data_IF_144465811886
#
_entry.id   IF_144465811886
#
_cell.length_a   1.000
_cell.length_b   1.000
_cell.length_c   1.000
_cell.angle_alpha   90.00
_cell.angle_beta   90.00
_cell.angle_gamma   90.00
#
_symmetry.space_group_name_H-M   'P 1'
#
loop_
_entity.id
_entity.type
_entity.pdbx_description
1 polymer ?
#
# COMPACT_ATOMS: atom_id res chain seq x y z
N UNK A 1 7.42 15.12 -15.01
CA UNK A 1 6.73 13.65 -14.95
C UNK A 1 4.91 15.31 -14.86
N UNK A 2 4.97 15.34 -16.05
CA UNK A 2 3.72 15.94 -16.65
C UNK A 2 2.71 15.76 -16.78
N UNK A 3 2.64 13.81 -17.19
CA UNK A 3 1.10 13.19 -17.39
C UNK A 3 0.83 13.04 -15.75
N UNK A 4 1.89 12.62 -14.73
CA UNK A 4 1.42 12.76 -13.39
C UNK A 4 0.85 14.31 -12.73
N UNK A 5 1.61 15.04 -13.19
CA UNK A 5 0.94 16.65 -12.47
C UNK A 5 -0.41 16.99 -13.55
N UNK A 6 -0.86 16.48 -14.73
CA UNK A 6 -1.90 17.03 -15.38
C UNK A 6 -3.04 15.55 -15.07
N UNK A 7 -2.60 14.24 -14.51
CA UNK A 7 -3.66 13.46 -13.91
C UNK A 7 -4.14 14.27 -12.44
N UNK A 8 -3.28 14.83 -11.89
CA UNK A 8 -3.22 15.54 -10.29
C UNK A 8 -4.49 16.43 -10.68
N UNK A 9 -4.03 17.67 -11.61
CA UNK A 9 -4.73 18.59 -11.60
C UNK A 9 -6.64 17.77 -12.39
N UNK A 10 -6.48 17.12 -12.52
CA UNK A 10 -7.97 16.44 -13.47
C UNK A 10 -8.58 16.25 -12.13
N UNK A 11 -7.71 15.34 -10.96
CA UNK A 11 -8.40 14.61 -9.50
C UNK A 11 -8.83 15.88 -8.96
N UNK A 12 -7.69 17.02 -8.88
CA UNK A 12 -8.38 18.22 -7.93
C UNK A 12 -9.52 18.87 -8.59
N UNK A 13 -9.56 18.93 -9.46
CA UNK A 13 -10.74 19.86 -10.28
C UNK A 13 -11.87 19.55 -10.44
N UNK A 14 -11.73 17.93 -10.69
CA UNK A 14 -13.19 16.86 -10.65
C UNK A 14 -13.80 16.14 -9.08
N UNK A 15 -12.65 15.76 -8.79
CA UNK A 15 -12.78 15.49 -7.23
C UNK A 15 -13.11 15.82 -6.14
N UNK A 16 -14.02 15.53 -5.41
CA UNK A 16 -14.75 15.71 -4.30
C UNK A 16 -14.50 14.59 -2.74
N UNK A 17 -13.58 15.41 -2.07
CA UNK A 17 -12.89 14.06 -1.09
C UNK A 17 -14.45 13.71 -0.18
N UNK A 18 -15.33 15.03 -0.01
CA UNK A 18 -17.17 14.94 0.78
C UNK A 18 -16.72 13.50 0.53
N UNK A 19 -17.73 12.96 -0.68
CA UNK A 19 -18.22 12.48 -1.58
C UNK A 19 -17.30 11.20 -1.05
N UNK A 20 -16.38 10.51 0.01
CA UNK A 20 -16.15 9.73 0.36
C UNK A 20 -16.35 9.58 1.49
N UNK A 21 -16.53 10.22 2.45
CA UNK A 21 -16.97 10.42 4.00
C UNK A 21 -18.95 11.00 3.82
N UNK A 22 -19.92 11.05 2.67
CA UNK A 22 -20.71 11.42 3.05
C UNK A 22 -21.48 10.81 1.55
N UNK A 23 -22.39 10.71 1.92
CA UNK A 23 -23.58 10.11 0.34
C UNK A 23 -24.32 11.59 -0.12
N UNK A 24 -24.18 11.18 -1.38
CA UNK A 24 -25.12 11.55 -2.49
C UNK A 24 -26.28 12.10 -2.74
N UNK A 25 -27.32 12.84 -2.23
CA UNK A 25 -28.94 12.52 -2.72
C UNK A 25 -29.08 12.90 -4.36
N UNK A 26 -30.71 12.11 -4.76
CA UNK A 26 -30.72 11.71 -6.06
C UNK A 26 -31.07 13.08 -6.57
N UNK A 27 -30.90 14.27 -5.92
CA UNK A 27 -30.66 15.59 -6.59
C UNK A 27 -29.07 16.22 -6.28
N UNK A 28 -28.22 15.34 -6.69
CA UNK A 28 -26.73 15.25 -6.64
C UNK A 28 -26.08 16.01 -5.37
N UNK A 29 -27.12 16.79 -4.05
CA UNK A 29 -25.86 17.52 -3.30
C UNK A 29 -25.45 16.11 -2.31
N UNK A 30 -24.87 16.26 -1.98
CA UNK A 30 -23.64 16.15 -0.50
C UNK A 30 -24.39 16.28 0.40
N UNK A 31 -24.73 15.44 1.47
CA UNK A 31 -25.22 15.26 3.01
C UNK A 31 -24.84 15.95 3.77
N UNK A 32 -25.18 17.18 4.78
CA UNK A 32 -24.16 18.05 5.67
C UNK A 32 -23.81 18.83 5.43
N UNK A 33 -23.55 19.32 3.91
CA UNK A 33 -22.59 20.64 3.59
C UNK A 33 -23.69 21.09 3.08
N UNK A 34 -23.80 22.61 3.56
CA UNK A 34 -24.51 23.80 2.48
C UNK A 34 -24.18 23.38 1.44
N UNK A 35 -25.07 23.82 0.29
CA UNK A 35 -24.84 23.49 -1.00
C UNK A 35 -23.79 24.39 -1.44
N UNK A 36 -23.35 23.48 -1.95
CA UNK A 36 -22.55 23.97 -3.82
C UNK A 36 -22.69 22.79 -4.94
N UNK A 37 -23.57 23.27 -5.47
CA UNK A 37 -24.07 22.56 -6.35
C UNK A 37 -22.97 22.28 -7.83
N UNK A 38 -23.05 21.39 -8.26
CA UNK A 38 -21.62 20.96 -8.87
C UNK A 38 -21.64 21.79 -10.18
N UNK A 39 -21.39 22.86 -10.54
CA UNK A 39 -20.95 23.54 -11.95
C UNK A 39 -22.42 24.01 -12.15
N UNK A 40 -22.12 25.54 -12.53
CA UNK A 40 -22.48 26.57 -13.24
C UNK A 40 -22.67 26.87 -14.84
N UNK A 41 -23.64 25.18 -15.26
CA UNK A 41 -24.29 25.42 -16.73
C UNK A 41 -25.36 25.02 -16.68
N UNK A 42 -26.22 25.84 -16.51
CA UNK A 42 -27.65 26.67 -17.38
C UNK A 42 -28.68 26.87 -16.59
N UNK A 43 -28.99 28.41 -17.08
CA UNK A 43 -30.31 28.85 -16.70
C UNK A 43 -30.65 28.28 -15.63
N UNK A 44 -30.61 28.89 -14.49
CA UNK A 44 -31.79 29.24 -13.32
C UNK A 44 -33.34 29.31 -13.50
N UNK A 45 -33.96 27.97 -13.66
CA UNK A 45 -35.41 28.08 -13.07
C UNK A 45 -35.67 28.10 -11.97
N UNK A 46 -35.63 29.33 -11.22
CA UNK A 46 -36.05 29.29 -9.65
C UNK A 46 -37.57 28.91 -10.00
N UNK A 47 -38.11 27.51 -9.68
CA UNK A 47 -39.41 27.31 -8.90
C UNK A 47 -39.63 28.02 -7.72
N UNK A 48 -40.93 28.43 -8.10
CA UNK A 48 -41.93 29.72 -6.85
C UNK A 48 -41.96 29.01 -5.58
N UNK A 49 -41.75 28.87 -4.49
CA UNK A 49 -41.97 28.00 -3.44
C UNK A 49 -41.10 27.09 -2.79
N UNK A 50 -40.00 26.73 -2.94
CA UNK A 50 -39.11 26.04 -1.97
C UNK A 50 -38.17 27.04 -1.42
N UNK A 51 -38.39 27.47 0.10
CA UNK A 51 -37.83 28.12 0.87
C UNK A 51 -36.43 27.26 1.28
N UNK A 52 -35.55 28.45 1.25
CA UNK A 52 -34.22 28.33 1.64
C UNK A 52 -34.10 27.70 2.94
N UNK A 53 -33.72 26.26 2.82
CA UNK A 53 -33.28 25.37 3.81
C UNK A 53 -31.77 25.31 3.54
N UNK A 54 -31.38 26.78 3.93
CA UNK A 54 -29.76 26.82 4.18
C UNK A 54 -29.29 26.43 5.31
N UNK A 55 -29.89 26.34 6.51
CA UNK A 55 -29.61 26.08 8.02
C UNK A 55 -29.83 24.74 7.76
N UNK A 56 -30.72 24.04 7.40
CA UNK A 56 -31.56 22.60 7.80
C UNK A 56 -30.20 21.48 6.92
N UNK A 57 -30.21 21.77 6.14
CA UNK A 57 -29.06 20.94 5.39
C UNK A 57 -27.56 20.54 5.88
N UNK A 58 -27.46 21.47 7.12
CA UNK A 58 -26.15 21.37 7.95
C UNK A 58 -26.48 20.20 8.65
N UNK A 59 -27.82 20.00 9.39
CA UNK A 59 -27.91 18.61 9.81
C UNK A 59 -28.20 17.42 9.37
N UNK A 60 -28.32 17.41 8.40
CA UNK A 60 -28.39 16.23 7.70
C UNK A 60 -27.33 15.12 7.04
N UNK A 61 -26.81 15.01 7.80
CA UNK A 61 -25.55 14.03 7.68
C UNK A 61 -25.66 12.84 7.05
N UNK A 62 -26.73 12.21 7.10
CA UNK A 62 -26.67 10.63 6.88
C UNK A 62 -27.69 10.64 5.12
N UNK A 63 -26.80 9.97 4.13
CA UNK A 63 -28.10 9.24 3.45
C UNK A 63 -28.83 7.94 3.78
N UNK A 64 -30.05 8.10 3.27
CA UNK A 64 -31.28 7.27 3.21
C UNK A 64 -31.45 6.39 1.88
N UNK A 65 -31.77 5.16 1.91
CA UNK A 65 -32.15 4.48 0.80
C UNK A 65 -33.49 4.20 0.62
N UNK A 66 -34.65 4.21 -0.10
CA UNK A 66 -35.71 3.67 -0.01
C UNK A 66 -36.01 2.48 -0.74
N UNK A 67 -35.26 1.71 0.26
CA UNK A 67 -35.01 0.07 -0.27
C UNK A 67 -36.36 -1.13 -0.20
N UNK A 68 -37.40 -1.11 -1.37
CA UNK A 68 -38.49 -2.30 -1.15
C UNK A 68 -38.05 -3.36 -1.41
N UNK A 69 -38.29 -4.50 -0.80
CA UNK A 69 -38.43 -6.30 -1.22
C UNK A 69 -38.25 -6.70 -2.70
N UNK A 70 -39.19 -6.01 -3.23
CA UNK A 70 -39.85 -6.47 -4.65
C UNK A 70 -39.47 -5.58 -5.54
N UNK A 71 -38.78 -4.66 -5.40
CA UNK A 71 -38.09 -3.88 -6.82
C UNK A 71 -36.87 -3.77 -6.62
N UNK A 72 -36.77 -3.57 -8.40
CA UNK A 72 -34.98 -3.85 -8.70
C UNK A 72 -33.85 -2.44 -7.32
N UNK A 73 -33.12 -3.05 -6.88
CA UNK A 73 -32.32 -2.61 -5.93
C UNK A 73 -31.38 -1.45 -6.51
N UNK A 74 -31.40 -1.35 -8.08
CA UNK A 74 -30.23 -0.66 -8.82
C UNK A 74 -31.18 0.90 -9.04
N UNK A 75 -32.62 0.41 -9.09
CA UNK A 75 -33.12 1.70 -9.18
C UNK A 75 -33.52 2.82 -8.10
N UNK A 76 -34.01 1.77 -7.02
CA UNK A 76 -34.47 2.19 -5.52
C UNK A 76 -32.74 3.12 -4.96
N UNK A 77 -31.51 2.46 -5.02
CA UNK A 77 -29.90 3.26 -4.69
C UNK A 77 -30.01 4.50 -5.54
N UNK A 78 -30.77 5.05 -6.66
CA UNK A 78 -30.50 6.07 -7.06
C UNK A 78 -31.59 7.00 -6.00
N UNK A 79 -32.42 6.65 -5.87
CA UNK A 79 -33.48 7.93 -5.06
C UNK A 79 -33.17 8.14 -3.45
N UNK A 80 -31.31 8.15 -3.18
CA UNK A 80 -31.39 8.73 -1.99
C UNK A 80 -31.47 9.63 -1.31
N UNK A 81 -31.96 9.69 -0.45
CA UNK A 81 -32.35 11.27 0.33
C UNK A 81 -31.43 11.32 2.04
N UNK A 82 -31.22 12.78 1.83
CA UNK A 82 -30.25 13.12 2.93
C UNK A 82 -31.01 13.28 4.36
N UNK A 83 -30.99 12.49 5.06
CA UNK A 83 -31.73 12.59 6.66
C UNK A 83 -30.72 12.74 8.16
N UNK A 84 -31.41 13.63 9.25
CA UNK A 84 -30.95 13.65 10.27
C UNK A 84 -30.21 12.70 11.22
N UNK A 85 -30.75 11.76 10.78
CA UNK A 85 -30.73 10.42 12.05
C UNK A 85 -31.49 9.67 10.86
N UNK A 86 -30.75 8.03 10.80
CA UNK A 86 -30.92 6.99 10.39
C UNK A 86 -32.20 6.32 11.24
N UNK A 87 -33.02 5.78 10.06
CA UNK A 87 -34.57 5.33 10.49
C UNK A 87 -34.33 4.56 10.72
N UNK A 88 -35.37 4.39 12.16
CA UNK A 88 -35.56 2.73 12.37
C UNK A 88 -37.28 2.08 12.25
N UNK A 89 -36.86 0.90 12.54
CA UNK A 89 -38.39 0.41 12.27
C UNK A 89 -38.62 0.42 13.16
N UNK A 90 -40.72 1.26 13.15
CA UNK A 90 -41.43 0.97 13.85
C UNK A 90 -41.37 2.50 14.75
N UNK A 91 -40.41 3.35 14.99
CA UNK A 91 -39.66 4.82 15.52
C UNK A 91 -40.39 5.43 14.39
N UNK A 92 -39.80 5.72 13.26
CA UNK A 92 -40.20 6.21 12.28
C UNK A 92 -41.33 5.78 11.02
N UNK A 93 -42.18 6.23 10.95
CA UNK A 93 -43.35 5.48 9.93
C UNK A 93 -43.03 6.02 8.41
N UNK A 94 -42.39 7.36 8.31
CA UNK A 94 -42.23 7.78 6.87
C UNK A 94 -41.12 8.69 6.47
N UNK A 95 -40.18 8.90 5.42
CA UNK A 95 -39.32 9.44 5.01
C UNK A 95 -39.77 10.51 3.80
N UNK A 96 -39.73 11.56 3.90
CA UNK A 96 -40.15 12.69 2.71
C UNK A 96 -39.00 13.29 2.21
N UNK A 97 -39.21 12.74 0.92
CA UNK A 97 -38.58 13.68 -0.13
C UNK A 97 -38.63 14.78 -0.51
N UNK A 98 -37.08 15.23 -1.12
CA UNK A 98 -37.28 16.88 -1.43
C UNK A 98 -37.07 17.07 -2.58
N UNK A 99 -37.03 18.18 -3.35
CA UNK A 99 -37.15 18.51 -4.36
C UNK A 99 -38.04 18.62 -5.22
N UNK A 100 -38.12 19.01 -6.49
CA UNK A 100 -39.63 19.22 -7.50
C UNK A 100 -40.67 18.21 -7.31
N UNK A 101 -40.11 17.38 -7.03
CA UNK A 101 -41.88 16.18 -7.19
C UNK A 101 -41.50 15.17 -5.24
N UNK A 102 -41.75 16.32 -4.18
CA UNK A 102 -42.05 15.90 -2.84
C UNK A 102 -42.32 14.03 -2.70
N UNK A 103 -42.02 13.12 -2.45
CA UNK A 103 -42.74 11.60 -2.03
C UNK A 103 -42.56 11.69 -0.93
N UNK A 104 -43.34 10.63 -0.48
CA UNK A 104 -43.50 10.65 1.30
C UNK A 104 -43.37 8.40 1.02
N UNK A 105 -41.97 8.20 1.78
CA UNK A 105 -41.74 6.92 1.12
C UNK A 105 -42.22 6.43 2.94
N UNK A 106 -42.56 4.64 2.97
CA UNK A 106 -42.76 4.37 4.52
C UNK A 106 -41.43 3.86 4.92
N UNK A 107 -40.76 3.41 6.04
CA UNK A 107 -39.46 3.00 6.20
C UNK A 107 -39.71 1.67 6.13
N UNK A 108 -39.14 1.02 5.54
CA UNK A 108 -39.09 -0.45 5.61
C UNK A 108 -37.68 -1.51 6.33
N UNK A 109 -36.74 -1.07 6.25
CA UNK A 109 -36.16 -1.37 6.96
C UNK A 109 -35.04 -0.22 7.68
N UNK A 110 -35.07 -1.33 9.41
CA UNK A 110 -33.71 -0.58 10.27
C UNK A 110 -32.56 -0.28 10.32
N UNK A 111 -32.16 0.81 10.23
CA UNK A 111 -30.65 1.37 9.47
C UNK A 111 -29.87 1.65 10.76
N UNK A 112 -28.45 1.51 10.97
CA UNK A 112 -27.38 2.37 11.00
C UNK A 112 -26.37 3.14 11.02
N UNK A 113 -26.25 4.25 11.54
CA UNK A 113 -25.24 5.08 11.14
C UNK A 113 -23.67 4.47 10.80
N UNK A 114 -23.52 4.62 9.45
CA UNK A 114 -21.88 4.33 8.99
C UNK A 114 -21.51 5.20 7.79
N UNK A 115 -20.06 5.75 8.25
CA UNK A 115 -19.72 6.83 7.09
C UNK A 115 -20.75 7.89 6.53
N UNK A 116 -21.11 8.44 7.41
CA UNK A 116 -22.70 9.48 6.34
C UNK A 116 -23.43 8.50 6.17
N UNK A 117 -23.99 7.39 5.91
CA UNK A 117 -24.89 6.73 5.05
C UNK A 117 -25.41 5.41 6.24
N UNK A 118 -26.73 5.30 6.07
CA UNK A 118 -28.02 4.31 7.00
C UNK A 118 -27.43 3.18 6.27
N UNK A 119 -27.12 2.15 6.83
CA UNK A 119 -26.72 0.62 6.38
C UNK A 119 -28.03 -0.40 6.92
N UNK A 120 -28.45 -0.76 6.14
CA UNK A 120 -29.62 -1.97 6.61
C UNK A 120 -28.84 -2.82 7.61
N UNK A 121 -29.87 -2.95 8.23
CA UNK A 121 -29.08 -4.44 9.33
C UNK A 121 -29.35 -5.65 9.06
N UNK A 122 -28.58 -6.72 9.44
CA UNK A 122 -28.62 -7.99 8.40
C UNK A 122 -29.54 -9.04 8.66
N UNK A 123 -30.20 -8.67 9.55
CA UNK A 123 -31.20 -9.99 10.22
C UNK A 123 -32.43 -9.73 9.34
N UNK A 124 -32.57 -8.22 8.35
CA UNK A 124 -33.44 -8.24 7.25
C UNK A 124 -33.43 -8.39 5.99
N UNK A 125 -32.35 -8.69 6.05
CA UNK A 125 -31.69 -9.02 4.26
C UNK A 125 -31.96 -10.31 3.96
N UNK A 126 -32.89 -10.73 3.13
CA UNK A 126 -32.97 -12.28 2.61
C UNK A 126 -32.12 -12.68 1.46
N UNK A 127 -31.49 -11.27 0.75
CA UNK A 127 -31.09 -11.45 -0.76
C UNK A 127 -30.02 -10.88 -1.01
N UNK A 128 -28.72 -11.49 -0.44
CA UNK A 128 -27.44 -11.04 -0.30
C UNK A 128 -26.51 -10.95 -1.90
N UNK A 129 -26.54 -10.61 -2.33
CA UNK A 129 -24.74 -10.67 -3.43
C UNK A 129 -24.70 -9.39 -3.86
N UNK A 130 -25.94 -8.40 -4.56
CA UNK A 130 -25.31 -6.99 -4.66
C UNK A 130 -24.77 -6.11 -3.12
N UNK A 131 -25.47 -6.66 -2.24
CA UNK A 131 -25.09 -6.31 -0.67
C UNK A 131 -23.71 -6.49 -0.06
N UNK A 132 -23.42 -7.56 -0.26
CA UNK A 132 -21.47 -7.73 -0.18
C UNK A 132 -20.57 -6.88 -0.77
N UNK A 133 -20.85 -6.60 -2.41
CA UNK A 133 -19.72 -5.39 -3.08
C UNK A 133 -20.09 -4.10 -2.22
N UNK A 134 -21.46 -3.61 -2.08
CA UNK A 134 -21.14 -2.46 -1.32
C UNK A 134 -20.71 -2.70 0.35
N UNK A 135 -20.96 -3.36 0.80
CA UNK A 135 -20.08 -4.25 1.78
C UNK A 135 -18.67 -4.06 2.15
N UNK A 136 -18.48 -4.72 1.21
CA UNK A 136 -16.68 -4.99 1.05
C UNK A 136 -15.97 -3.54 0.73
N UNK A 137 -17.00 -2.76 -0.41
CA UNK A 137 -15.77 -0.98 -0.02
C UNK A 137 -15.89 -0.23 0.91
N UNK A 138 -17.43 -0.48 1.47
CA UNK A 138 -17.46 0.02 2.92
C UNK A 138 -16.44 0.02 4.45
N UNK A 139 -16.25 -1.81 4.27
CA UNK A 139 -15.20 -2.93 5.23
C UNK A 139 -14.20 -2.07 5.11
N UNK A 140 -13.64 -1.92 3.53
CA UNK A 140 -12.11 -1.42 3.20
C UNK A 140 -11.43 -0.10 3.45
N UNK A 141 -12.96 0.88 3.69
CA UNK A 141 -12.55 1.53 4.08
C UNK A 141 -13.01 2.18 6.03
N UNK A 142 -14.01 1.19 6.36
CA UNK A 142 -14.03 1.22 7.74
C UNK A 142 -12.99 0.72 8.04
N UNK A 143 -11.92 -0.59 7.69
CA UNK A 143 -10.93 -0.85 8.31
C UNK A 143 -9.70 0.10 7.91
N UNK A 144 -8.92 0.70 7.14
CA UNK A 144 -8.17 2.19 6.73
C UNK A 144 -8.98 2.99 8.14
N UNK A 145 -9.57 3.78 8.50
CA UNK A 145 -9.99 4.68 9.69
C UNK A 145 -10.09 3.61 10.70
N UNK A 146 -10.27 2.63 11.22
CA UNK A 146 -10.01 1.71 12.27
C UNK A 146 -8.82 2.04 12.50
N UNK A 147 -7.55 1.87 11.50
CA UNK A 147 -5.80 1.63 11.58
C UNK A 147 -5.47 3.07 11.99
N UNK A 148 -6.08 4.43 11.16
CA UNK A 148 -5.70 5.68 11.69
C UNK A 148 -6.04 5.75 13.15
N UNK A 149 -7.54 5.32 13.44
CA UNK A 149 -8.08 6.28 15.13
C UNK A 149 -7.22 5.49 16.00
N UNK A 150 -6.68 3.66 15.73
CA UNK A 150 -5.95 3.10 16.76
C UNK A 150 -4.20 4.05 16.29
N UNK A 151 -3.76 3.99 15.26
CA UNK A 151 -2.90 4.85 15.05
C UNK A 151 -2.70 6.03 16.09
N UNK A 152 -3.52 6.43 16.54
CA UNK A 152 -3.77 7.84 16.96
C UNK A 152 -3.55 8.01 18.02
N UNK A 153 -4.21 6.73 19.00
CA UNK A 153 -3.72 6.31 20.10
C UNK A 153 -2.22 5.56 20.99
N UNK A 154 -1.83 5.11 19.96
CA UNK A 154 -0.46 4.57 19.99
C UNK A 154 0.33 5.67 19.51
N UNK A 155 0.57 6.69 19.07
CA UNK A 155 1.10 7.56 18.56
C UNK A 155 2.87 7.61 19.09
N UNK A 156 2.34 7.35 20.31
CA UNK A 156 3.91 8.03 21.58
C UNK A 156 4.92 6.50 21.65
N UNK A 157 3.91 5.20 21.38
CA UNK A 157 4.75 3.98 21.17
C UNK A 157 5.50 3.78 19.81
N UNK A 158 4.66 4.40 18.98
CA UNK A 158 5.41 4.24 17.49
C UNK A 158 6.52 5.28 17.09
N UNK A 159 6.17 6.26 17.82
CA UNK A 159 7.20 7.61 17.92
C UNK A 159 8.48 6.82 18.79
N UNK A 160 8.37 6.48 20.47
CA UNK A 160 9.81 5.57 20.78
C UNK A 160 9.80 4.60 19.99
N UNK A 161 9.28 3.56 19.41
CA UNK A 161 9.79 3.01 18.50
C UNK A 161 10.73 2.79 17.19
N UNK A 162 9.94 4.41 16.79
CA UNK A 162 11.07 4.51 15.48
C UNK A 162 12.32 5.37 16.13
N UNK A 163 12.22 5.58 17.29
CA UNK A 163 13.67 6.47 18.03
C UNK A 163 14.67 5.58 18.02
N UNK A 164 13.97 4.39 18.96
CA UNK A 164 14.83 3.22 19.37
C UNK A 164 15.68 2.24 18.19
N UNK A 165 14.58 2.08 17.45
CA UNK A 165 15.02 1.62 15.83
C UNK A 165 16.10 2.11 15.13
N UNK A 166 15.98 3.42 15.48
CA UNK A 166 17.47 4.61 15.10
C UNK A 166 18.54 4.60 15.64
N UNK A 167 18.33 4.05 16.92
CA UNK A 167 19.38 4.35 17.98
C UNK A 167 20.22 3.02 17.81
N UNK A 168 18.90 1.55 17.64
CA UNK A 168 19.92 0.46 16.97
C UNK A 168 20.57 0.18 15.96
N UNK A 169 19.77 0.78 14.93
CA UNK A 169 20.92 1.21 13.36
C UNK A 169 22.38 1.55 14.00
N UNK A 170 22.14 2.55 14.48
CA UNK A 170 23.26 3.63 14.91
C UNK A 170 24.28 2.73 15.57
N UNK A 171 23.92 2.15 16.61
CA UNK A 171 24.43 1.11 17.19
C UNK A 171 25.21 -0.01 16.58
N UNK A 172 23.98 -0.99 15.73
CA UNK A 172 24.31 -1.98 15.23
C UNK A 172 25.40 -1.48 14.01
N UNK A 173 25.50 -0.56 13.21
CA UNK A 173 27.04 -0.09 12.45
C UNK A 173 28.18 0.20 13.23
N UNK A 174 28.12 0.83 14.41
CA UNK A 174 29.62 1.05 15.40
C UNK A 174 29.73 -0.09 15.77
N UNK A 175 29.00 -0.95 15.96
CA UNK A 175 29.42 -2.72 16.71
C UNK A 175 30.25 -3.28 15.06
N UNK A 176 29.04 -3.36 14.69
CA UNK A 176 30.03 -3.62 12.17
C UNK A 176 31.61 -2.84 12.26
N UNK A 177 31.86 -2.19 13.05
CA UNK A 177 33.40 -1.43 12.59
C UNK A 177 34.57 -2.05 13.78
N UNK A 178 33.95 -2.07 14.85
CA UNK A 178 35.18 -2.97 15.95
C UNK A 178 34.93 -4.50 16.49
N UNK A 179 33.54 -4.69 15.84
CA UNK A 179 33.17 -6.16 16.46
C UNK A 179 32.45 -7.40 15.09
N UNK A 180 32.91 -6.72 13.76
CA UNK A 180 32.60 -7.70 12.08
C UNK A 180 32.72 -9.01 12.41
N UNK A 181 34.46 -8.86 12.81
CA UNK A 181 35.54 -9.96 13.01
C UNK A 181 34.76 -11.03 14.24
N UNK A 182 34.72 -10.70 15.33
CA UNK A 182 34.35 -11.32 16.11
C UNK A 182 33.10 -12.06 15.86
N UNK A 183 31.85 -10.92 15.88
CA UNK A 183 30.58 -11.43 15.90
C UNK A 183 30.70 -12.20 14.25
N UNK A 184 31.35 -12.39 13.27
CA UNK A 184 30.92 -13.63 12.42
C UNK A 184 31.99 -14.50 12.58
N UNK A 185 33.01 -14.71 13.07
CA UNK A 185 33.33 -16.06 14.20
C UNK A 185 32.07 -16.61 15.30
N UNK A 186 31.51 -15.73 15.85
CA UNK A 186 30.81 -16.27 17.15
C UNK A 186 29.64 -16.83 16.31
N UNK A 187 29.10 -16.10 14.86
CA UNK A 187 27.73 -16.78 14.06
C UNK A 187 28.35 -18.20 13.55
N UNK A 188 29.19 -18.04 13.07
CA UNK A 188 29.46 -19.19 12.55
C UNK A 188 29.51 -20.46 13.56
N UNK A 189 30.82 -19.79 14.81
CA UNK A 189 31.05 -20.98 15.20
C UNK A 189 29.34 -21.45 15.98
N UNK A 190 28.63 -20.60 16.43
CA UNK A 190 26.87 -20.74 17.02
C UNK A 190 26.51 -21.74 15.90
N UNK A 191 26.48 -21.74 14.80
CA UNK A 191 25.85 -22.12 13.83
C UNK A 191 26.20 -23.58 13.99
N UNK A 192 27.55 -23.93 14.07
CA UNK A 192 27.96 -25.27 14.49
C UNK A 192 27.82 -25.89 15.40
N UNK A 193 27.57 -24.94 16.68
CA UNK A 193 27.82 -25.51 18.15
C UNK A 193 26.36 -26.05 17.46
N UNK A 194 25.44 -25.41 17.17
CA UNK A 194 23.39 -25.62 16.89
C UNK A 194 23.34 -27.20 16.10
N UNK A 195 24.12 -27.28 15.46
CA UNK A 195 24.07 -28.46 14.54
C UNK A 195 24.56 -29.62 15.34
N UNK A 196 25.61 -29.81 15.36
CA UNK A 196 26.45 -30.45 16.14
C UNK A 196 26.06 -30.57 17.80
N UNK A 197 25.56 -29.87 18.38
CA UNK A 197 25.13 -30.12 19.97
C UNK A 197 23.47 -30.38 19.57
N UNK A 198 22.62 -30.29 18.99
CA UNK A 198 21.82 -30.41 18.85
C UNK A 198 21.64 -32.17 18.33
N UNK A 199 22.41 -32.52 17.51
CA UNK A 199 22.58 -33.98 16.42
C UNK A 199 23.31 -35.22 18.06
N UNK A 200 23.96 -34.68 18.73
CA UNK A 200 24.43 -34.98 20.18
C UNK A 200 23.65 -35.49 21.11
N UNK A 201 22.68 -34.32 20.91
CA UNK A 201 21.65 -34.62 22.09
C UNK A 201 20.62 -35.55 21.38
N UNK A 202 20.40 -35.79 20.55
CA UNK A 202 19.14 -36.42 19.68
C UNK A 202 19.90 -37.79 20.11
N UNK A 203 21.47 -38.01 19.72
CA UNK A 203 21.62 -39.11 19.37
C UNK A 203 21.96 -39.77 20.85
N UNK A 204 21.84 -39.08 21.94
CA UNK A 204 21.96 -39.44 23.20
C UNK A 204 20.64 -40.16 23.72
N UNK A 205 19.23 -39.19 23.16
CA UNK A 205 18.05 -39.40 23.71
C UNK A 205 17.73 -40.82 22.87
N UNK A 206 17.97 -40.86 21.47
CA UNK A 206 17.80 -42.05 20.94
C UNK A 206 18.84 -43.58 21.64
N UNK A 207 19.42 -43.26 22.03
CA UNK A 207 20.64 -44.21 22.91
C UNK A 207 20.03 -44.40 23.85
N UNK A 208 19.75 -43.81 24.90
CA UNK A 208 18.93 -43.91 25.90
C UNK A 208 17.84 -44.91 26.52
N UNK A 209 17.77 -45.99 26.80
CA UNK A 209 16.95 -46.71 27.36
C UNK A 209 15.45 -46.19 28.36
N UNK A 210 15.37 -45.07 28.03
CA UNK A 210 14.42 -44.01 28.85
C UNK A 210 12.71 -44.60 28.31
N UNK A 211 12.50 -45.93 29.15
CA UNK A 211 10.98 -46.16 28.67
C UNK A 211 9.99 -44.99 29.25
N UNK A 212 9.52 -44.55 27.81
CA UNK A 212 8.48 -43.61 27.99
C UNK A 212 7.30 -44.77 28.40
N UNK A 213 6.10 -44.18 28.71
CA UNK A 213 5.03 -44.97 29.40
C UNK A 213 4.32 -45.82 28.28
N UNK A 214 5.06 -45.48 26.86
CA UNK A 214 4.26 -46.69 25.79
C UNK A 214 5.22 -47.84 25.29
N UNK A 215 6.72 -47.52 25.39
CA UNK A 215 7.69 -48.89 25.69
C UNK A 215 8.22 -49.12 24.34
N UNK A 216 8.17 -48.02 23.68
CA UNK A 216 8.59 -47.84 21.74
C UNK A 216 10.24 -47.00 21.84
N UNK A 217 10.90 -47.69 21.45
CA UNK A 217 11.99 -46.56 20.56
C UNK A 217 11.66 -45.60 19.84
N UNK A 218 12.42 -44.52 20.25
CA UNK A 218 11.99 -43.21 19.37
C UNK A 218 13.11 -43.28 18.05
N UNK A 219 12.65 -44.40 17.08
CA UNK A 219 13.41 -44.76 15.84
C UNK A 219 13.38 -43.06 15.21
N UNK A 220 12.96 -42.24 15.38
CA UNK A 220 12.85 -40.81 14.59
C UNK A 220 13.62 -39.85 15.25
N UNK A 221 14.35 -40.22 16.51
CA UNK A 221 15.06 -39.41 17.46
C UNK A 221 16.76 -39.85 16.63
N UNK A 222 16.85 -41.14 16.62
CA UNK A 222 18.20 -41.71 15.86
C UNK A 222 18.41 -41.31 14.66
N UNK A 223 17.22 -41.42 13.81
CA UNK A 223 17.06 -40.83 11.76
C UNK A 223 17.45 -39.37 11.57
N UNK A 224 16.92 -38.55 12.92
CA UNK A 224 17.34 -37.50 12.86
C UNK A 224 18.57 -36.99 13.48
N UNK A 225 18.91 -37.36 14.38
CA UNK A 225 20.88 -37.45 14.56
C UNK A 225 21.58 -37.76 13.15
N UNK A 226 21.36 -38.50 12.85
CA UNK A 226 21.92 -38.87 11.75
C UNK A 226 22.20 -37.57 10.28
N UNK A 227 20.99 -37.00 10.16
CA UNK A 227 20.77 -36.05 9.25
C UNK A 227 21.09 -34.58 9.64
N UNK A 228 21.11 -34.25 11.18
CA UNK A 228 21.73 -33.24 11.68
C UNK A 228 23.17 -33.35 11.80
N UNK A 229 23.72 -34.40 12.12
CA UNK A 229 25.20 -34.99 11.82
C UNK A 229 25.63 -34.79 10.42
N UNK A 230 25.45 -35.32 9.13
CA UNK A 230 25.78 -35.06 8.03
C UNK A 230 25.53 -33.50 7.68
N UNK A 231 24.59 -33.24 7.88
CA UNK A 231 24.07 -31.53 7.81
C UNK A 231 25.48 -30.27 8.16
N UNK A 232 26.04 -31.37 9.51
CA UNK A 232 27.50 -30.20 10.71
C UNK A 232 28.30 -30.46 9.85
N UNK A 233 28.50 -31.98 8.70
CA UNK A 233 29.61 -32.28 8.39
C UNK A 233 29.66 -31.41 7.26
N UNK A 234 28.64 -31.88 6.49
CA UNK A 234 28.48 -30.38 4.94
C UNK A 234 29.03 -29.10 5.61
N UNK A 235 28.27 -28.47 6.20
CA UNK A 235 28.40 -27.35 7.28
C UNK A 235 29.86 -26.98 7.03
N UNK A 236 30.84 -27.58 7.86
CA UNK A 236 32.20 -27.36 8.37
C UNK A 236 32.76 -27.43 6.93
N UNK A 237 32.25 -28.66 5.72
CA UNK A 237 33.26 -28.66 4.61
C UNK A 237 32.51 -27.26 3.85
N UNK A 238 31.54 -26.69 3.83
CA UNK A 238 31.37 -25.41 3.42
C UNK A 238 31.98 -24.35 3.95
N UNK A 239 32.25 -24.04 4.86
CA UNK A 239 32.81 -23.16 6.09
C UNK A 239 34.86 -23.37 5.52
N UNK A 240 35.18 -24.64 5.90
CA UNK A 240 36.62 -25.03 4.83
C UNK A 240 36.97 -24.16 3.90
N UNK A 241 35.92 -24.53 2.75
CA UNK A 241 36.23 -24.41 1.34
C UNK A 241 35.83 -22.60 1.17
N UNK A 242 34.77 -21.94 1.80
CA UNK A 242 34.58 -20.72 1.80
C UNK A 242 35.13 -19.44 2.86
N UNK A 243 36.13 -20.30 3.48
CA UNK A 243 37.16 -19.53 4.72
C UNK A 243 37.80 -17.95 3.78
N UNK A 244 38.34 -18.32 2.60
CA UNK A 244 38.87 -16.90 2.30
C UNK A 244 37.61 -16.08 1.92
N UNK A 245 36.82 -16.64 0.69
CA UNK A 245 35.80 -15.61 0.56
C UNK A 245 35.25 -15.31 1.80
N UNK A 246 34.86 -15.69 3.22
CA UNK A 246 34.31 -15.18 3.85
C UNK A 246 35.39 -13.95 4.60
N UNK A 247 36.91 -14.20 4.89
CA UNK A 247 37.47 -12.78 4.96
C UNK A 247 37.78 -11.66 3.55
N UNK A 248 37.59 -12.42 2.65
CA UNK A 248 37.10 -11.11 1.72
C UNK A 248 35.84 -10.23 1.92
N UNK A 249 34.68 -10.74 2.44
CA UNK A 249 33.66 -10.11 2.57
C UNK A 249 33.73 -9.26 3.99
N UNK A 250 34.50 -10.11 4.98
CA UNK A 250 34.53 -8.94 6.46
C UNK A 250 35.38 -8.20 5.78
N UNK A 251 36.46 -8.21 5.00
CA UNK A 251 37.33 -6.72 4.41
C UNK A 251 36.58 -5.56 4.24
N UNK A 252 35.94 -6.25 2.72
CA UNK A 252 34.61 -5.13 2.54
C UNK A 252 33.85 -4.58 3.47
N UNK A 253 33.26 -5.26 4.19
CA UNK A 253 32.68 -4.38 5.08
C UNK A 253 32.76 -4.01 6.38
N UNK A 254 34.21 -4.09 6.71
CA UNK A 254 34.76 -3.47 7.17
C UNK A 254 35.14 -2.16 6.71
N UNK A 255 35.28 -1.88 5.36
CA UNK A 255 36.04 -0.61 4.94
C UNK A 255 34.26 -0.10 5.00
N UNK A 256 33.51 -0.66 4.30
CA UNK A 256 31.70 0.17 4.07
C UNK A 256 31.00 0.61 5.70
N UNK A 257 31.98 -0.08 6.89
CA UNK A 257 31.10 0.30 8.28
C UNK A 257 32.11 1.63 8.67
N UNK A 258 33.45 1.72 8.18
CA UNK A 258 34.59 2.74 8.01
C UNK A 258 33.99 4.21 7.44
N UNK A 259 33.20 3.89 6.57
CA UNK A 259 32.84 5.08 5.91
C UNK A 259 31.84 5.34 6.48
N UNK A 260 30.90 4.77 6.75
CA UNK A 260 29.14 4.80 7.87
C UNK A 260 30.00 5.92 8.84
N UNK A 261 31.10 5.36 10.22
CA UNK A 261 31.74 5.63 10.97
C UNK A 261 32.11 7.50 10.63
N UNK A 262 32.82 7.72 9.75
CA UNK A 262 33.46 8.84 9.35
C UNK A 262 32.72 9.52 8.93
N UNK A 263 31.62 9.12 8.24
CA UNK A 263 30.53 10.11 7.85
C UNK A 263 29.21 9.57 8.59
N UNK A 264 29.00 9.64 10.12
CA UNK A 264 27.41 9.72 10.35
C UNK A 264 26.17 10.37 9.56
N UNK A 265 26.47 11.60 9.20
CA UNK A 265 25.15 12.48 8.28
C UNK A 265 25.17 11.10 7.03
N UNK A 266 25.91 10.00 6.80
CA UNK A 266 25.90 9.45 5.52
C UNK A 266 23.89 8.77 5.83
N UNK A 267 23.95 8.06 7.59
CA UNK A 267 22.87 7.38 8.16
C UNK A 267 21.39 8.62 7.90
N UNK A 268 21.48 9.88 7.18
CA UNK A 268 21.04 10.82 7.00
C UNK A 268 19.75 10.58 5.73
N UNK A 269 20.90 10.14 4.83
CA UNK A 269 19.76 10.50 3.64
C UNK A 269 19.22 8.55 3.30
N UNK A 270 19.02 7.50 3.85
CA UNK A 270 17.70 6.71 3.97
C UNK A 270 16.72 7.04 4.83
N UNK A 271 17.31 8.57 5.47
CA UNK A 271 15.84 8.66 6.53
C UNK A 271 15.39 9.58 5.94
N UNK A 272 15.78 10.66 4.69
CA UNK A 272 15.52 11.43 4.34
C UNK A 272 14.71 11.37 2.94
N UNK A 273 15.29 9.98 2.41
CA UNK A 273 14.35 8.99 0.88
C UNK A 273 13.44 8.59 1.81
N UNK A 274 13.48 8.12 3.09
CA UNK A 274 12.25 7.66 4.10
C UNK A 274 10.89 7.96 3.89
N UNK A 275 11.12 9.84 4.51
CA UNK A 275 10.50 10.39 4.87
C UNK A 275 9.59 11.18 3.17
N UNK A 276 10.66 11.68 2.06
CA UNK A 276 10.01 11.97 1.06
C UNK A 276 9.09 10.60 0.51
N UNK A 277 9.95 9.21 0.62
CA UNK A 277 8.96 8.12 -0.05
C UNK A 277 7.20 8.01 0.59
N UNK A 278 7.22 8.40 1.92
CA UNK A 278 5.68 8.37 2.62
C UNK A 278 5.30 9.71 2.13
N UNK A 279 5.87 10.56 2.33
CA UNK A 279 5.22 12.02 1.67
C UNK A 279 4.80 11.82 0.27
N UNK A 280 5.35 11.43 -0.68
CA UNK A 280 5.26 10.60 -1.88
C UNK A 280 3.27 9.72 -2.09
N UNK A 281 3.98 8.71 -1.16
CA UNK A 281 2.84 8.04 -1.08
C UNK A 281 1.65 8.23 -0.79
N UNK A 282 1.81 9.03 0.59
CA UNK A 282 0.71 9.72 1.04
C UNK A 282 -0.35 10.80 -0.08
N UNK A 283 0.78 11.23 -1.00
CA UNK A 283 0.06 12.34 -1.75
C UNK A 283 -0.83 11.32 -2.69
N UNK A 284 0.23 10.52 -2.90
CA UNK A 284 -0.66 9.87 -4.19
C UNK A 284 -2.22 9.07 -3.92
N UNK A 285 -1.99 8.31 -2.59
CA UNK A 285 -3.35 8.05 -1.92
C UNK A 285 -4.36 8.96 -1.93
N UNK A 286 -3.99 10.17 -1.95
CA UNK A 286 -4.58 11.38 -1.82
C UNK A 286 -5.46 11.62 -3.73
N UNK A 287 -4.34 12.09 -3.84
CA UNK A 287 -4.66 11.93 -5.70
C UNK A 287 -5.81 10.61 -6.51
N UNK A 288 -5.25 9.38 -5.94
CA UNK A 288 -6.12 8.52 -6.00
C UNK A 288 -7.62 8.21 -5.61
N UNK A 289 -7.56 8.59 -3.99
CA UNK A 289 -9.03 9.03 -3.53
C UNK A 289 -9.87 10.36 -4.12
N UNK A 290 -9.29 11.45 -4.26
CA UNK A 290 -9.73 12.37 -5.69
C UNK A 290 -10.44 11.97 -6.58
N UNK A 291 -9.29 11.21 -7.88
CA UNK A 291 -9.66 10.68 -8.51
C UNK A 291 -10.90 9.25 -8.72
N UNK A 292 -11.24 8.66 -7.58
CA UNK A 292 -11.99 8.00 -7.34
C UNK A 292 -13.53 8.15 -7.00
N UNK A 293 -13.59 9.69 -6.64
CA UNK A 293 -14.88 10.41 -6.74
C UNK A 293 -14.76 11.80 -7.70
N UNK A 294 -14.22 11.51 -8.57
CA UNK A 294 -14.53 12.45 -9.85
C UNK A 294 -15.29 12.00 -10.78
N UNK A 295 -16.36 11.16 -10.70
CA UNK A 295 -17.84 10.62 -11.22
C UNK A 295 -18.16 11.72 -12.12
N UNK A 296 -18.64 11.69 -13.39
CA UNK A 296 -19.72 12.67 -13.70
C UNK A 296 -21.25 12.47 -13.37
N UNK A 297 -21.82 13.64 -13.13
CA UNK A 297 -23.04 13.97 -12.64
C UNK A 297 -24.30 13.74 -13.68
N UNK A 298 -24.71 13.18 -14.30
CA UNK A 298 -26.22 13.11 -15.08
C UNK A 298 -27.30 13.01 -14.90
N UNK A 299 -28.34 13.55 -15.41
CA UNK A 299 -29.56 13.50 -15.24
C UNK A 299 -30.37 12.35 -15.91
N UNK A 300 -30.58 11.52 -15.11
CA UNK A 300 -31.32 10.35 -15.81
C UNK A 300 -32.98 10.55 -15.37
N UNK A 301 -34.06 10.31 -16.11
CA UNK A 301 -35.68 9.54 -16.00
C UNK A 301 -35.65 8.52 -15.63
N UNK A 302 -35.98 8.13 -14.18
CA UNK A 302 -36.82 6.97 -13.54
C UNK A 302 -38.04 6.81 -13.45
N UNK A 303 -38.99 6.01 -13.87
CA UNK A 303 -40.07 5.59 -13.42
C UNK A 303 -40.05 4.58 -12.04
N UNK A 304 -40.44 5.61 -10.85
CA UNK A 304 -40.72 4.74 -9.55
C UNK A 304 -42.37 3.97 -9.53
N UNK A 305 -42.03 2.74 -8.59
CA UNK A 305 -43.39 2.27 -9.13
C UNK A 305 -44.69 2.55 -8.60
N UNK A 306 -44.25 3.39 -7.29
CA UNK A 306 -45.27 3.86 -5.82
C UNK A 306 -44.40 5.20 -5.43
N UNK A 307 -46.31 6.13 -5.62
CA UNK A 307 -46.97 5.73 -6.69
C UNK A 307 -45.91 6.29 -8.53
N UNK A 308 -46.91 5.91 -9.25
CA UNK A 308 -46.14 5.32 -10.88
C UNK A 308 -45.96 6.77 -11.41
N UNK A 309 -44.78 7.63 -11.01
CA UNK A 309 -44.42 8.96 -11.26
C UNK A 309 -42.90 9.24 -12.05
N UNK A 310 -42.90 9.76 -13.24
CA UNK A 310 -41.01 9.70 -13.65
C UNK A 310 -40.88 10.70 -13.02
N UNK A 311 -39.55 10.41 -12.53
CA UNK A 311 -38.61 11.31 -11.24
C UNK A 311 -36.94 11.30 -11.79
N UNK A 312 -36.55 12.63 -12.03
CA UNK A 312 -35.62 13.25 -12.26
C UNK A 312 -34.67 13.13 -10.93
N UNK A 313 -33.45 11.84 -11.63
CA UNK A 313 -32.56 11.82 -10.67
C UNK A 313 -30.75 12.00 -11.23
N UNK A 314 -30.10 12.52 -10.09
CA UNK A 314 -28.52 12.37 -10.74
C UNK A 314 -28.21 11.27 -10.35
N UNK A 315 -27.29 10.49 -11.21
CA UNK A 315 -26.68 9.45 -11.15
C UNK A 315 -24.95 9.67 -11.23
N UNK A 316 -24.57 9.34 -10.77
CA UNK A 316 -23.02 9.25 -10.91
C UNK A 316 -22.57 8.09 -11.72
N UNK A 317 -22.06 8.71 -13.09
CA UNK A 317 -21.72 7.82 -14.46
C UNK A 317 -20.07 8.03 -13.94
N UNK A 318 -19.36 6.89 -14.13
CA UNK A 318 -17.75 6.72 -14.15
C UNK A 318 -17.48 7.40 -15.40
N UNK A 319 -16.38 8.29 -15.21
CA UNK A 319 -16.38 8.82 -16.93
C UNK A 319 -15.12 8.00 -17.38
N UNK A 320 -15.11 7.50 -18.63
CA UNK A 320 -14.26 6.46 -19.58
C UNK A 320 -12.83 6.66 -19.08
N UNK A 321 -12.35 8.43 -19.02
CA UNK A 321 -10.81 8.57 -18.99
C UNK A 321 -10.67 8.30 -17.47
N UNK A 322 -11.44 7.92 -16.73
CA UNK A 322 -10.97 7.96 -15.11
C UNK A 322 -10.19 6.91 -15.09
N UNK A 323 -10.79 5.66 -15.53
CA UNK A 323 -9.85 4.31 -16.19
C UNK A 323 -8.81 4.25 -16.41
N UNK A 324 -8.81 4.90 -17.60
CA UNK A 324 -6.85 5.31 -18.45
C UNK A 324 -6.24 6.13 -16.92
N UNK A 325 -6.40 7.02 -16.33
CA UNK A 325 -5.64 7.62 -15.40
C UNK A 325 -5.88 7.25 -14.24
N UNK A 326 -6.51 6.00 -13.73
CA UNK A 326 -5.89 5.15 -12.61
C UNK A 326 -5.10 4.21 -12.76
N UNK A 327 -4.80 3.96 -14.26
CA UNK A 327 -3.68 3.01 -14.63
C UNK A 327 -2.29 4.00 -14.57
N UNK A 328 -2.23 5.07 -15.26
CA UNK A 328 -1.50 6.12 -15.41
C UNK A 328 -0.75 6.61 -14.01
N UNK A 329 -1.65 6.52 -12.65
CA UNK A 329 -1.56 6.76 -11.66
C UNK A 329 -0.47 5.79 -10.78
N UNK A 330 -0.92 4.45 -11.31
CA UNK A 330 -0.64 3.44 -10.91
C UNK A 330 0.88 3.37 -11.42
N UNK A 331 1.29 3.73 -12.64
CA UNK A 331 2.50 3.60 -13.62
C UNK A 331 3.72 4.92 -13.02
N UNK A 332 2.75 5.83 -12.42
CA UNK A 332 3.56 6.79 -12.47
C UNK A 332 4.04 6.63 -10.89
N UNK A 333 2.83 5.89 -9.40
CA UNK A 333 3.89 5.53 -8.41
C UNK A 333 4.69 4.52 -8.54
N UNK A 334 4.51 3.54 -9.47
CA UNK A 334 6.06 2.76 -9.90
C UNK A 334 6.91 3.35 -9.99
N UNK A 335 7.04 4.52 -11.15
CA UNK A 335 7.89 5.02 -11.61
C UNK A 335 8.73 6.53 -10.12
N UNK A 336 8.14 7.01 -9.72
CA UNK A 336 8.00 7.59 -8.81
C UNK A 336 9.14 7.10 -6.92
N UNK A 337 8.39 5.92 -6.81
CA UNK A 337 9.27 4.88 -6.12
C UNK A 337 10.77 4.56 -6.58
N UNK A 338 10.51 3.86 -7.83
CA UNK A 338 12.15 3.85 -8.58
C UNK A 338 12.73 4.77 -8.12
N UNK A 339 12.44 5.89 -9.14
CA UNK A 339 13.05 7.25 -9.17
C UNK A 339 13.63 7.46 -7.68
N UNK A 340 13.05 7.75 -6.59
CA UNK A 340 13.25 7.93 -5.49
C UNK A 340 14.52 6.85 -4.33
N UNK A 341 14.31 5.48 -4.92
CA UNK A 341 14.96 4.51 -4.56
C UNK A 341 16.74 5.23 -5.07
N UNK A 342 16.62 4.98 -6.36
CA UNK A 342 17.89 5.27 -7.27
C UNK A 342 18.73 6.75 -6.97
N UNK A 343 17.81 7.90 -6.75
CA UNK A 343 18.22 9.00 -6.01
C UNK A 343 18.67 8.34 -4.63
N UNK A 344 18.21 7.88 -3.69
CA UNK A 344 19.03 7.52 -2.92
C UNK A 344 20.25 7.27 -2.30
N UNK A 345 19.84 5.95 -3.41
CA UNK A 345 20.87 4.84 -3.60
C UNK A 345 22.82 5.77 -4.41
N UNK A 346 21.75 6.68 -5.29
CA UNK A 346 22.84 6.96 -5.88
C UNK A 346 23.95 8.27 -5.23
N UNK A 347 23.47 8.98 -4.10
CA UNK A 347 23.34 10.09 -3.35
C UNK A 347 24.22 9.29 -2.41
N UNK A 348 23.71 8.11 -1.93
CA UNK A 348 25.11 7.19 -1.00
C UNK A 348 26.28 6.76 -1.97
N UNK A 349 25.84 6.73 -2.47
CA UNK A 349 27.13 6.22 -3.90
C UNK A 349 28.34 7.24 -3.70
N UNK A 350 28.05 8.53 -4.45
CA UNK A 350 29.10 9.86 -4.51
C UNK A 350 29.68 9.96 -2.98
N UNK A 351 28.57 9.75 -1.94
CA UNK A 351 29.57 10.15 -0.69
C UNK A 351 30.68 9.28 -0.58
N UNK A 352 30.07 8.00 -0.62
CA UNK A 352 31.32 7.03 -0.60
C UNK A 352 32.23 6.98 -1.52
N UNK A 353 32.30 7.10 -2.28
CA UNK A 353 33.66 7.82 -3.54
C UNK A 353 34.05 9.34 -3.35
N UNK A 354 33.11 10.13 -2.61
CA UNK A 354 33.86 10.91 -2.31
C UNK A 354 34.90 11.12 -1.23
N UNK A 355 34.34 10.24 -0.02
CA UNK A 355 35.31 9.04 0.57
C UNK A 355 36.40 8.61 0.46
N UNK A 356 36.40 7.73 -0.27
CA UNK A 356 37.68 6.47 -1.09
C UNK A 356 38.42 7.60 -1.58
N UNK A 357 38.30 8.60 -2.49
CA UNK A 357 39.22 9.46 -3.06
C UNK A 357 39.82 10.52 -2.42
N UNK A 358 39.18 11.00 -1.11
CA UNK A 358 39.65 12.45 -0.57
C UNK A 358 40.65 12.59 0.40
N UNK A 359 41.62 11.47 0.70
CA UNK A 359 42.85 11.53 1.76
C UNK A 359 43.31 10.18 1.05
N UNK A 360 44.77 9.79 0.58
CA UNK A 360 45.54 8.75 0.97
C UNK A 360 45.89 8.50 2.64
N UNK A 361 45.76 7.85 2.45
CA UNK A 361 46.01 7.28 4.43
C UNK A 361 44.93 6.32 5.07
N UNK A 362 45.06 6.07 6.52
CA UNK A 362 44.23 5.49 7.19
C UNK A 362 42.93 6.50 7.69
N UNK A 363 43.91 7.67 7.77
CA UNK A 363 42.74 8.92 8.85
C UNK A 363 41.85 9.22 7.80
N UNK A 364 41.05 8.72 6.53
CA UNK A 364 40.30 9.31 5.84
C UNK A 364 38.94 9.79 6.49
N UNK A 365 39.25 11.16 5.90
CA UNK A 365 37.68 12.15 6.48
C UNK A 365 37.73 12.73 5.14
N UNK A 366 36.03 13.01 4.74
CA UNK A 366 35.53 13.33 3.66
C UNK A 366 35.35 14.89 3.45
N UNK A 367 35.73 15.55 2.87
CA UNK A 367 35.61 17.00 2.49
C UNK A 367 34.39 17.78 3.25
N UNK A 368 34.36 18.85 3.88
CA UNK A 368 33.00 19.58 4.96
C UNK A 368 32.34 19.71 3.23
N UNK A 369 30.75 19.45 4.03
CA UNK A 369 30.05 19.73 2.73
C UNK A 369 29.38 18.47 1.83
N UNK A 370 30.36 17.38 1.60
CA UNK A 370 30.33 16.04 0.96
C UNK A 370 28.52 16.11 0.50
N UNK A 371 27.62 15.62 1.88
CA UNK A 371 26.42 15.61 1.55
C UNK A 371 25.86 16.49 0.95
N UNK A 372 25.93 17.68 1.02
CA UNK A 372 25.18 18.65 -0.33
C UNK A 372 25.67 18.94 -1.18
N UNK A 373 27.12 18.41 -1.62
CA UNK A 373 27.87 18.41 -3.12
C UNK A 373 26.91 17.36 -3.40
N UNK A 374 27.45 15.95 -2.98
CA UNK A 374 26.46 14.90 -3.52
C UNK A 374 25.10 14.98 -3.66
N UNK A 375 24.13 15.43 -3.08
CA UNK A 375 22.87 15.95 -3.35
C UNK A 375 22.70 17.07 -4.68
N UNK A 376 23.54 17.99 -4.64
CA UNK A 376 23.43 18.85 -6.01
C UNK A 376 23.87 18.44 -7.20
N UNK A 377 24.99 17.69 -7.09
CA UNK A 377 25.35 16.58 -8.13
C UNK A 377 24.93 15.70 -8.31
N UNK A 378 23.57 14.66 -7.72
CA UNK A 378 22.77 14.49 -8.31
C UNK A 378 21.57 14.91 -8.95
N UNK A 379 21.15 15.62 -7.95
CA UNK A 379 19.73 16.58 -9.14
C UNK A 379 20.28 17.48 -9.76
N UNK A 380 21.17 18.23 -10.10
CA UNK A 380 21.88 19.01 -11.32
C UNK A 380 22.18 18.33 -12.43
N UNK A 381 23.01 17.00 -12.64
CA UNK A 381 23.52 16.61 -13.51
C UNK A 381 23.20 15.24 -13.69
N UNK A 382 22.72 14.39 -12.57
CA UNK A 382 22.37 13.14 -12.92
C UNK A 382 21.23 12.12 -13.39
N UNK A 383 20.33 13.71 -12.64
CA UNK A 383 18.96 13.18 -12.44
C UNK A 383 18.14 11.99 -14.03
N UNK A 384 18.00 12.64 -14.90
CA UNK A 384 18.10 12.17 -16.14
C UNK A 384 18.43 10.60 -16.07
N UNK A 385 19.65 10.06 -16.06
CA UNK A 385 20.09 8.85 -15.68
C UNK A 385 19.10 7.91 -14.74
N UNK A 386 19.02 8.59 -13.78
CA UNK A 386 18.40 8.01 -12.56
C UNK A 386 16.83 8.17 -12.99
N UNK A 387 16.01 9.02 -13.64
CA UNK A 387 14.88 9.01 -14.36
C UNK A 387 14.67 8.01 -15.67
N UNK A 388 16.04 7.63 -16.20
CA UNK A 388 15.50 6.60 -17.03
C UNK A 388 15.69 5.62 -16.74
N UNK A 389 16.97 4.84 -15.58
CA UNK A 389 16.82 3.32 -15.60
C UNK A 389 15.32 3.23 -14.25
N UNK A 390 15.35 4.07 -13.79
CA UNK A 390 13.79 3.68 -12.94
C UNK A 390 12.43 3.39 -13.64
N UNK A 391 12.47 3.91 -14.83
CA UNK A 391 11.34 3.88 -15.80
C UNK A 391 11.56 2.56 -16.78
N UNK A 392 12.61 2.37 -16.55
CA UNK A 392 12.43 0.63 -17.02
C UNK A 392 12.32 -0.25 -16.04
N UNK A 393 13.08 0.01 -14.77
CA UNK A 393 12.04 -0.71 -13.84
C UNK A 393 10.80 -0.94 -13.85
N UNK A 394 10.11 0.38 -13.87
CA UNK A 394 8.61 0.69 -13.45
C UNK A 394 7.38 -0.04 -14.59
N UNK A 395 8.55 0.10 -15.93
CA UNK A 395 7.86 -1.04 -16.86
C UNK A 395 7.96 -2.73 -16.87
N UNK A 396 8.64 -2.99 -16.49
CA UNK A 396 8.58 -4.50 -15.97
C UNK A 396 8.00 -4.42 -14.78
N UNK A 397 8.06 -4.40 -13.17
CA UNK A 397 6.92 -3.62 -12.17
C UNK A 397 5.48 -3.50 -13.08
N UNK A 398 5.37 -3.22 -14.04
CA UNK A 398 3.87 -2.48 -14.67
C UNK A 398 3.63 -4.18 -15.49
N UNK A 399 4.00 -4.84 -16.46
CA UNK A 399 3.65 -6.07 -17.00
C UNK A 399 3.97 -6.82 -15.41
N UNK A 400 4.84 -7.05 -14.80
CA UNK A 400 4.49 -7.96 -13.87
C UNK A 400 3.12 -7.70 -12.81
N UNK A 401 2.40 -6.45 -12.84
CA UNK A 401 1.33 -6.43 -12.28
C UNK A 401 -0.28 -6.44 -12.98
N UNK A 402 0.38 -5.85 -14.05
CA UNK A 402 -0.83 -6.39 -15.26
C UNK A 402 -0.95 -8.57 -15.55
N UNK A 403 0.18 -9.12 -15.31
CA UNK A 403 0.22 -10.20 -15.42
C UNK A 403 -0.36 -11.11 -14.22
N UNK A 404 -0.23 -10.51 -13.23
CA UNK A 404 -0.90 -10.65 -11.65
C UNK A 404 -2.53 -10.67 -11.98
N UNK A 405 -3.10 -9.75 -12.49
CA UNK A 405 -4.36 -8.96 -12.62
C UNK A 405 -5.24 -10.04 -13.69
N UNK A 406 -4.06 -10.97 -14.63
CA UNK A 406 -4.86 -11.44 -15.88
C UNK A 406 -4.93 -12.95 -15.22
N UNK A 407 -3.95 -13.35 -14.79
CA UNK A 407 -4.24 -14.68 -13.43
C UNK A 407 -5.46 -14.73 -12.32
N UNK A 408 -5.37 -13.42 -11.68
CA UNK A 408 -6.38 -13.53 -11.26
C UNK A 408 -7.95 -13.24 -12.07
N UNK A 409 -7.80 -13.14 -13.20
CA UNK A 409 -9.30 -12.94 -13.93
C UNK A 409 -9.29 -14.64 -14.50
N UNK A 410 -8.34 -15.01 -14.77
CA UNK A 410 -8.41 -16.67 -15.88
C UNK A 410 -8.11 -17.70 -14.17
N UNK A 411 -8.69 -17.21 -13.26
CA UNK A 411 -8.34 -18.55 -12.31
C UNK A 411 -8.93 -19.66 -12.76
N UNK A 412 -10.48 -19.29 -13.05
CA UNK A 412 -11.23 -20.61 -13.70
C UNK A 412 -11.04 -21.19 -14.63
N UNK A 413 -10.08 -20.41 -15.67
CA UNK A 413 -9.31 -21.42 -16.58
C UNK A 413 -8.15 -22.05 -16.46
N UNK A 414 -7.06 -21.59 -15.36
CA UNK A 414 -6.00 -21.95 -14.50
C UNK A 414 -6.30 -23.39 -13.86
N UNK A 415 -7.60 -22.98 -13.27
CA UNK A 415 -8.03 -24.59 -12.54
C UNK A 415 -7.92 -25.69 -13.61
N UNK A 416 -8.80 -25.72 -14.80
CA UNK A 416 -8.70 -26.72 -15.41
C UNK A 416 -8.00 -26.75 -16.42
N UNK A 417 -6.97 -25.64 -16.93
CA UNK A 417 -5.84 -26.25 -17.83
C UNK A 417 -4.26 -26.32 -17.21
N UNK A 418 -3.70 -27.67 -16.63
CA UNK A 418 -2.42 -27.72 -16.81
C UNK A 418 -1.43 -27.07 -17.33
N UNK A 419 -1.71 -26.51 -18.68
CA UNK A 419 -0.26 -26.02 -19.72
C UNK A 419 -0.63 -24.17 -19.14
N UNK A 420 -1.77 -23.92 -18.83
CA UNK A 420 -2.11 -22.17 -18.23
C UNK A 420 -1.13 -22.50 -16.98
N UNK A 421 -1.39 -23.18 -15.71
CA UNK A 421 -0.60 -22.67 -15.12
C UNK A 421 0.83 -22.98 -15.40
N UNK A 422 1.00 -23.63 -15.65
CA UNK A 422 3.00 -23.87 -16.07
C UNK A 422 3.45 -22.48 -16.94
N UNK A 423 2.57 -22.05 -17.76
CA UNK A 423 3.01 -20.64 -18.65
C UNK A 423 2.86 -19.39 -17.82
N UNK A 424 1.73 -19.81 -16.65
CA UNK A 424 2.03 -18.09 -16.03
C UNK A 424 2.47 -18.40 -14.75
N UNK A 425 3.69 -19.62 -14.51
CA UNK A 425 4.68 -19.67 -13.42
C UNK A 425 5.83 -19.53 -13.61
N UNK A 426 5.75 -19.97 -15.15
CA UNK A 426 6.86 -19.63 -16.22
C UNK A 426 7.18 -18.20 -16.27
N UNK A 427 6.37 -17.10 -17.11
CA UNK A 427 6.08 -15.89 -17.29
C UNK A 427 6.35 -15.29 -15.71
N UNK A 428 5.82 -15.84 -14.79
CA UNK A 428 6.38 -14.98 -13.50
C UNK A 428 7.95 -15.11 -12.91
N UNK A 429 8.29 -16.46 -13.08
CA UNK A 429 9.68 -16.77 -13.19
C UNK A 429 10.60 -15.76 -14.56
N UNK A 430 10.53 -15.46 -15.58
CA UNK A 430 11.24 -14.69 -16.44
C UNK A 430 10.72 -13.45 -15.61
N UNK A 431 9.62 -12.51 -16.19
CA UNK A 431 9.93 -11.05 -15.30
C UNK A 431 10.67 -11.24 -13.88
N UNK A 432 10.39 -12.11 -12.85
CA UNK A 432 11.19 -11.71 -11.94
C UNK A 432 12.63 -11.79 -12.33
N UNK A 433 13.08 -12.30 -12.99
CA UNK A 433 14.80 -12.43 -13.42
C UNK A 433 14.87 -11.03 -13.94
N UNK A 434 14.01 -10.72 -14.81
CA UNK A 434 14.08 -9.58 -15.93
C UNK A 434 14.47 -8.37 -15.01
N UNK A 435 14.15 -8.40 -13.56
CA UNK A 435 13.44 -7.20 -13.15
C UNK A 435 15.01 -7.19 -12.19
N UNK A 436 15.63 -8.27 -11.60
CA UNK A 436 16.29 -8.40 -11.23
C UNK A 436 17.42 -8.21 -11.57
N UNK A 437 17.60 -8.31 -13.14
CA UNK A 437 18.89 -7.77 -14.16
C UNK A 437 18.77 -6.36 -14.50
N UNK A 438 17.39 -5.61 -14.48
CA UNK A 438 17.38 -4.46 -14.93
C UNK A 438 17.65 -3.53 -13.49
N UNK A 439 17.46 -4.27 -12.34
CA UNK A 439 18.08 -3.48 -10.69
C UNK A 439 19.42 -3.99 -11.05
N UNK A 440 20.17 -4.79 -11.02
CA UNK A 440 21.90 -5.00 -11.37
C UNK A 440 22.16 -4.33 -12.27
N UNK A 441 21.60 -4.02 -13.48
CA UNK A 441 22.17 -2.99 -14.61
C UNK A 441 22.58 -1.96 -13.99
N UNK A 442 21.25 -1.05 -13.36
CA UNK A 442 20.67 0.09 -12.81
C UNK A 442 22.07 0.40 -11.87
N UNK A 443 21.80 -0.55 -10.96
CA UNK A 443 22.82 -0.06 -9.50
C UNK A 443 24.42 0.26 -10.54
N UNK A 444 24.72 -0.88 -11.17
CA UNK A 444 26.31 -0.84 -11.48
C UNK A 444 26.22 0.59 -12.20
N UNK A 445 25.52 0.78 -13.28
CA UNK A 445 25.43 1.87 -14.01
C UNK A 445 25.67 3.33 -12.95
N UNK A 446 24.64 3.74 -11.60
CA UNK A 446 24.58 4.52 -10.84
C UNK A 446 26.16 4.61 -9.93
N UNK A 447 27.32 3.09 -9.93
CA UNK A 447 28.45 3.37 -9.56
C UNK A 447 29.31 4.11 -9.85
N UNK A 448 29.30 3.35 -11.38
CA UNK A 448 30.42 3.98 -12.59
C UNK A 448 30.35 5.15 -12.96
N UNK A 449 28.78 6.18 -13.07
CA UNK A 449 28.36 7.72 -13.56
C UNK A 449 29.23 7.60 -11.86
N UNK A 450 29.08 7.69 -10.58
CA UNK A 450 29.62 7.94 -9.30
C UNK A 450 30.79 7.98 -9.37
N UNK A 451 31.59 7.57 -9.97
CA UNK A 451 33.23 7.34 -10.31
C UNK A 451 34.50 8.14 -11.35
N UNK A 452 33.63 8.11 -12.61
CA UNK A 452 33.50 8.61 -13.46
C UNK A 452 33.40 10.42 -13.07
#
# INVERSE_FOLDING_TARGET
NLVLLWVTYHAFVRGNVARLTRGMDSDGNICGLAGQPHQPTSRRLHAPGVSDFGSTWKSRRFIWFPVKPKVSIHDTLRLGVCVDHCPILGVNTTVKTYGKTSLTWPVSYTSRPVMGRCIPQMHDAKNIQDLKDLTASLRVTAWGFWCIHNAWAIRWVLAAVGISAILMCFFWTFSLTFFVMPIAHFTLAFGAILLGGSSFILWQHGRSDAVGVLGEKCWWCTGASIVLFVAFILYLLLLVFMIRHIHLALDVIKIASKVVVSLPHILGVPFIGFVVFCAFTLWWFYVTALLSTSAKVESERIQVPFPIRTVTVQSLHKDPTSTEFTWMLLFGYLWGTALLSAITYMVTAFIAVFWYFSVPGDDKYAPKGTMKHALVTTFRYHLGTLALGSLFLAIVQMIRIVLHYVEKKARKVKETNQASKFLMACSHCCLNCIERFVKFVDHNAYIVTCVE
#
